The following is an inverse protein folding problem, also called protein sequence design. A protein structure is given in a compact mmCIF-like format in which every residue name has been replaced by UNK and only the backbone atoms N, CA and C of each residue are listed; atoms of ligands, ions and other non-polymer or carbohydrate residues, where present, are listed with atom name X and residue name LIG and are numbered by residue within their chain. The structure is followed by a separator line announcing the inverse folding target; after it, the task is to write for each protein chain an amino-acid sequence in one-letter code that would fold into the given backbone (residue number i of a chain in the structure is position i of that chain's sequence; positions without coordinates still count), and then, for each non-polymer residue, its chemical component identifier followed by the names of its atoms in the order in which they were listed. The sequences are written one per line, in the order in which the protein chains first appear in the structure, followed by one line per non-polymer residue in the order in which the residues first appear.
data_IF_626928342409
#
_entry.id   IF_626928342409
#
_cell.length_a   1.000
_cell.length_b   1.000
_cell.length_c   1.000
_cell.angle_alpha   90.00
_cell.angle_beta   90.00
_cell.angle_gamma   90.00
#
_symmetry.space_group_name_H-M   'P 1'
#
loop_
_entity.id
_entity.type
_entity.pdbx_description
1 polymer ?
#
# COMPACT_ATOMS: atom_id res chain seq x y z
N UNK A 1 16.40 2.94 31.04
CA UNK A 1 14.94 2.08 30.69
C UNK A 1 14.29 2.75 29.81
N UNK A 2 14.79 2.88 28.35
CA UNK A 2 13.67 3.65 27.89
C UNK A 2 12.70 2.74 27.30
N UNK A 3 11.05 2.80 27.34
CA UNK A 3 10.50 2.31 26.83
C UNK A 3 10.44 2.23 25.54
N UNK A 4 10.58 1.09 24.36
CA UNK A 4 10.15 0.74 22.96
C UNK A 4 8.89 1.40 22.70
N UNK A 5 8.37 1.50 21.60
CA UNK A 5 7.30 1.73 21.28
C UNK A 5 6.84 0.49 21.32
N UNK A 6 5.73 0.37 22.22
CA UNK A 6 4.79 -0.61 22.26
C UNK A 6 4.21 -1.24 21.29
N UNK A 7 4.00 -1.89 20.90
CA UNK A 7 3.45 -2.75 19.62
C UNK A 7 2.03 -2.51 19.99
N UNK A 8 1.59 -1.66 19.74
CA UNK A 8 -0.39 -2.05 19.57
C UNK A 8 -0.58 -2.89 19.17
N UNK A 9 -0.68 -3.73 20.23
CA UNK A 9 -1.28 -5.33 19.86
C UNK A 9 -2.53 -5.05 19.73
N UNK A 10 -3.03 -6.03 18.59
CA UNK A 10 -4.72 -6.40 18.39
C UNK A 10 -5.31 -5.96 19.27
N UNK A 11 -5.14 -5.21 20.19
CA UNK A 11 -6.51 -5.21 21.58
C UNK A 11 -7.55 -4.31 21.28
N UNK A 12 -7.63 -3.95 20.50
CA UNK A 12 -9.20 -3.33 19.44
C UNK A 12 -10.02 -4.38 18.88
N UNK A 13 -10.01 -5.51 19.43
CA UNK A 13 -11.05 -6.09 18.62
C UNK A 13 -12.43 -6.33 18.76
N UNK A 14 -12.63 -5.74 19.91
CA UNK A 14 -14.18 -5.42 19.83
C UNK A 14 -14.13 -3.80 19.54
N UNK A 15 -15.73 -3.74 19.06
CA UNK A 15 -16.26 -2.17 18.57
C UNK A 15 -16.25 -1.15 20.45
N UNK A 16 -15.08 0.13 20.11
CA UNK A 16 -15.20 0.93 21.20
C UNK A 16 -16.76 1.90 21.11
N UNK A 17 -17.20 2.56 21.87
CA UNK A 17 -18.17 3.24 21.70
C UNK A 17 -17.83 4.55 20.76
N UNK A 18 -17.87 3.86 19.51
CA UNK A 18 -17.53 4.94 18.09
C UNK A 18 -18.64 5.03 17.49
N UNK A 19 -18.99 6.14 17.40
CA UNK A 19 -20.15 6.52 16.58
C UNK A 19 -20.31 5.57 14.89
N UNK A 20 -19.04 5.92 14.48
CA UNK A 20 -18.84 5.10 13.23
C UNK A 20 -17.56 4.30 13.14
N UNK A 21 -17.58 3.04 12.57
CA UNK A 21 -16.15 2.40 12.22
C UNK A 21 -16.09 2.71 10.93
N UNK A 22 -14.07 2.81 10.70
CA UNK A 22 -13.72 2.60 9.59
C UNK A 22 -13.12 1.46 9.53
N UNK A 23 -13.19 0.33 8.35
CA UNK A 23 -12.67 -0.58 7.88
C UNK A 23 -11.88 -0.37 6.79
N UNK A 24 -10.38 -1.17 6.96
CA UNK A 24 -9.56 -0.52 5.85
C UNK A 24 -8.07 -1.94 5.95
N UNK A 25 -7.99 -2.14 5.25
CA UNK A 25 -6.70 -3.33 5.00
C UNK A 25 -5.51 -3.08 6.00
N UNK A 26 -5.13 -1.89 5.97
CA UNK A 26 -4.06 -1.92 6.92
C UNK A 26 -2.86 -2.05 6.49
N UNK A 27 -1.72 -1.71 6.80
CA UNK A 27 0.17 -2.40 6.60
C UNK A 27 0.34 -3.15 7.90
N UNK A 28 1.43 -4.12 7.51
CA UNK A 28 2.69 -4.41 9.16
C UNK A 28 2.81 -3.14 9.36
N UNK A 29 2.93 -2.04 9.36
CA UNK A 29 3.54 -0.64 9.85
C UNK A 29 2.97 -0.03 10.43
N UNK A 30 1.63 0.20 9.79
CA UNK A 30 0.06 0.75 10.31
C UNK A 30 -0.17 2.26 9.75
N UNK A 31 0.77 2.22 8.58
CA UNK A 31 0.73 3.44 8.00
C UNK A 31 -0.35 4.30 7.79
N UNK A 32 -1.68 3.19 7.39
CA UNK A 32 -3.38 3.54 6.97
C UNK A 32 -3.50 3.68 8.47
N UNK A 33 -4.04 3.11 9.50
CA UNK A 33 -4.56 3.08 10.53
C UNK A 33 -4.18 4.63 11.05
N UNK A 34 -2.50 4.62 11.30
CA UNK A 34 -1.86 5.95 11.99
C UNK A 34 -2.46 7.23 11.25
N UNK A 35 -2.41 7.01 9.70
CA UNK A 35 -2.76 8.55 9.09
C UNK A 35 -4.54 8.71 9.28
N UNK A 36 -4.94 7.73 8.93
CA UNK A 36 -6.36 8.12 9.15
C UNK A 36 -6.86 8.52 10.90
N UNK A 37 -6.23 7.66 11.84
CA UNK A 37 -6.56 7.92 13.24
C UNK A 37 -5.65 9.87 13.41
N UNK A 38 -4.58 10.35 12.70
CA UNK A 38 -4.48 11.57 12.69
C UNK A 38 -4.84 12.49 12.28
N UNK A 39 -5.14 12.26 10.86
CA UNK A 39 -6.01 13.01 10.37
C UNK A 39 -7.63 13.56 10.66
N UNK A 40 -8.28 12.29 11.29
CA UNK A 40 -9.39 12.52 12.00
C UNK A 40 -9.23 13.77 13.32
N UNK A 41 -8.22 13.90 13.84
CA UNK A 41 -7.86 13.91 15.20
C UNK A 41 -7.60 15.72 14.89
N UNK A 42 -7.32 16.17 13.16
CA UNK A 42 -7.32 17.60 13.00
C UNK A 42 -8.42 18.06 13.21
N UNK A 43 -9.78 17.40 14.27
CA UNK A 43 -11.21 18.32 14.11
C UNK A 43 -11.69 18.10 13.37
N UNK A 44 -12.18 16.83 12.44
CA UNK A 44 -12.80 16.95 10.85
C UNK A 44 -13.81 15.96 11.80
N UNK A 45 -14.34 15.88 12.46
CA UNK A 45 -15.05 15.39 13.13
C UNK A 45 -15.96 15.19 14.70
N UNK A 46 -16.65 15.78 15.17
CA UNK A 46 -17.12 15.43 16.13
C UNK A 46 -17.67 14.35 17.24
N UNK A 47 -18.06 13.50 15.83
CA UNK A 47 -18.02 12.10 16.22
C UNK A 47 -16.65 10.80 16.50
N UNK A 48 -17.50 10.20 17.32
CA UNK A 48 -16.35 8.87 18.10
C UNK A 48 -15.80 8.62 16.62
N UNK A 49 -14.89 8.20 16.00
CA UNK A 49 -14.34 7.27 14.87
C UNK A 49 -13.49 6.49 15.50
N UNK A 50 -13.66 5.15 15.18
CA UNK A 50 -13.13 4.02 15.20
C UNK A 50 -12.13 3.64 14.36
N UNK A 51 -10.98 3.30 13.79
CA UNK A 51 -10.19 3.20 12.52
C UNK A 51 -9.58 1.47 13.04
N UNK A 52 -9.82 0.29 11.87
CA UNK A 52 -9.76 -1.17 12.32
C UNK A 52 -9.10 -1.61 10.73
N UNK A 53 -7.65 -1.92 11.28
CA UNK A 53 -7.03 -2.63 10.37
C UNK A 53 -7.30 -4.47 9.84
N UNK A 54 -7.81 -4.39 8.87
CA UNK A 54 -8.39 -6.04 8.84
C UNK A 54 -7.74 -6.91 8.35
N UNK A 55 -6.07 -6.45 7.73
CA UNK A 55 -5.21 -7.22 6.99
C UNK A 55 -5.38 -7.84 5.84
N UNK A 56 -7.16 -7.72 4.76
CA UNK A 56 -7.25 -8.28 3.84
C UNK A 56 -8.56 -7.71 3.64
N UNK A 57 -9.07 -7.87 2.33
CA UNK A 57 -10.50 -7.49 1.85
C UNK A 57 -11.56 -8.69 2.65
N UNK A 58 -10.89 -9.87 2.66
CA UNK A 58 -11.51 -10.76 3.11
C UNK A 58 -12.26 -11.03 4.44
N UNK A 59 -11.01 -10.08 5.12
CA UNK A 59 -11.04 -9.79 6.62
C UNK A 59 -12.20 -8.70 6.75
N UNK A 60 -12.25 -7.55 6.05
CA UNK A 60 -12.85 -6.37 5.53
C UNK A 60 -14.38 -6.83 5.75
N UNK A 61 -14.64 -8.20 4.85
CA UNK A 61 -16.08 -8.94 4.61
C UNK A 61 -16.19 -9.41 6.08
N UNK A 62 -15.63 -9.94 6.37
CA UNK A 62 -15.73 -10.88 7.93
C UNK A 62 -16.25 -9.55 9.05
N UNK A 63 -15.10 -8.83 9.28
CA UNK A 63 -15.41 -7.40 10.09
C UNK A 63 -16.98 -6.70 9.95
N UNK A 64 -17.09 -6.29 8.87
CA UNK A 64 -18.25 -6.21 7.87
C UNK A 64 -19.40 -6.74 8.97
N UNK A 65 -19.70 -7.94 8.44
CA UNK A 65 -20.93 -8.48 9.01
C UNK A 65 -20.85 -9.04 10.86
N UNK A 66 -19.75 -9.32 11.18
CA UNK A 66 -19.31 -8.71 12.75
C UNK A 66 -20.32 -7.87 13.81
N UNK A 67 -19.35 -6.39 12.71
CA UNK A 67 -19.90 -5.37 13.64
C UNK A 67 -21.28 -4.37 12.72
N UNK A 68 -21.38 -4.64 11.80
CA UNK A 68 -22.03 -3.98 11.14
C UNK A 68 -23.79 -3.90 11.19
N UNK A 69 -23.95 -4.25 11.73
CA UNK A 69 -25.63 -4.47 12.75
C UNK A 69 -25.50 -3.61 13.69
N UNK A 70 -24.80 -3.44 14.47
CA UNK A 70 -24.69 -2.52 15.46
C UNK A 70 -24.34 -0.71 15.00
N UNK A 71 -23.25 -0.64 14.11
CA UNK A 71 -22.17 0.57 14.28
C UNK A 71 -22.64 0.65 12.38
N UNK A 72 -23.16 1.88 12.13
CA UNK A 72 -22.29 2.88 10.78
C UNK A 72 -21.25 1.93 10.38
N UNK A 73 -20.55 1.46 8.85
CA UNK A 73 -19.44 1.46 8.64
C UNK A 73 -19.11 1.87 7.12
N UNK A 74 -17.44 2.68 7.26
CA UNK A 74 -17.23 3.03 5.89
C UNK A 74 -15.89 2.00 5.82
N UNK A 75 -15.81 1.72 4.68
CA UNK A 75 -14.90 0.74 4.32
C UNK A 75 -14.09 1.58 3.21
N UNK A 76 -13.12 1.74 3.05
CA UNK A 76 -11.66 1.86 2.35
C UNK A 76 -11.05 0.59 2.11
N UNK A 77 -11.01 0.11 0.81
CA UNK A 77 -9.77 -0.87 0.17
C UNK A 77 -9.06 0.15 -0.55
N UNK A 78 -7.88 -0.91 -0.89
CA UNK A 78 -6.94 -0.35 -1.68
C UNK A 78 -7.41 -0.68 -3.02
N UNK A 79 -7.41 -0.30 -3.98
CA UNK A 79 -7.23 0.10 -5.56
C UNK A 79 -6.29 -1.10 -5.89
N UNK A 80 -5.32 -1.45 -5.42
CA UNK A 80 -4.08 -2.49 -6.20
C UNK A 80 -4.03 -2.09 -7.65
N UNK A 81 -3.68 -3.29 -8.87
CA UNK A 81 -3.64 -3.09 -9.99
C UNK A 81 -5.03 -2.88 -10.81
N UNK A 82 -5.82 -2.55 -10.19
CA UNK A 82 -7.15 -2.45 -10.61
C UNK A 82 -7.49 -1.19 -11.03
N UNK A 83 -8.07 -0.82 -12.60
CA UNK A 83 -8.86 0.43 -13.07
C UNK A 83 -9.82 0.99 -11.84
N UNK A 84 -9.78 2.35 -11.73
CA UNK A 84 -10.93 2.89 -11.16
C UNK A 84 -11.84 2.43 -11.23
N UNK A 85 -12.64 2.13 -12.63
CA UNK A 85 -14.01 1.65 -12.75
C UNK A 85 -14.20 0.30 -12.58
N UNK A 86 -13.31 -0.57 -12.37
CA UNK A 86 -13.05 -1.85 -12.23
C UNK A 86 -13.17 -1.78 -10.53
N UNK A 87 -12.04 -1.30 -10.13
CA UNK A 87 -12.90 -0.99 -8.20
C UNK A 87 -13.94 -0.25 -7.95
N UNK A 88 -13.82 0.45 -8.37
CA UNK A 88 -15.38 0.96 -7.94
C UNK A 88 -16.74 -0.14 -8.30
N UNK A 89 -16.93 -0.68 -9.31
CA UNK A 89 -17.97 -1.80 -9.70
C UNK A 89 -17.72 -2.64 -8.57
N UNK A 90 -16.22 -2.95 -7.93
CA UNK A 90 -15.68 -4.31 -7.27
C UNK A 90 -17.07 -3.84 -5.74
N UNK A 91 -16.32 -2.72 -4.94
CA UNK A 91 -16.94 -1.80 -3.97
C UNK A 91 -17.87 -1.48 -4.22
N UNK A 92 -19.27 -1.37 -4.73
CA UNK A 92 -20.57 -1.46 -5.01
C UNK A 92 -21.47 -2.41 -4.79
N UNK A 93 -20.34 -4.17 -5.93
CA UNK A 93 -21.13 -5.38 -5.92
C UNK A 93 -20.87 -5.62 -4.02
N UNK A 94 -19.89 -5.08 -3.42
CA UNK A 94 -19.23 -5.66 -2.09
C UNK A 94 -20.24 -4.76 -1.25
N UNK A 95 -20.80 -3.61 -1.56
CA UNK A 95 -21.37 -3.04 -0.64
C UNK A 95 -22.96 -3.71 -0.77
N UNK A 96 -23.82 -3.69 -1.62
CA UNK A 96 -24.70 -4.49 -2.25
C UNK A 96 -24.65 -5.65 -1.62
N UNK A 97 -24.10 -6.87 -1.42
CA UNK A 97 -23.98 -8.04 -0.62
C UNK A 97 -24.20 -7.87 0.93
N UNK A 98 -23.19 -6.79 1.37
CA UNK A 98 -23.90 -6.62 2.66
C UNK A 98 -24.59 -5.66 3.28
N UNK A 99 -25.43 -4.98 2.44
CA UNK A 99 -26.67 -4.28 2.68
C UNK A 99 -27.57 -5.46 2.47
N UNK A 100 -28.15 -6.44 1.22
CA UNK A 100 -28.92 -7.42 1.91
C UNK A 100 -28.95 -8.26 3.05
N UNK A 101 -27.57 -8.00 3.85
CA UNK A 101 -27.38 -9.06 5.27
C UNK A 101 -27.68 -8.05 6.12
N UNK A 102 -28.19 -6.89 6.17
CA UNK A 102 -28.71 -5.98 7.02
C UNK A 102 -27.59 -5.15 7.73
N UNK A 103 -26.46 -5.31 7.21
CA UNK A 103 -25.24 -4.35 7.47
C UNK A 103 -25.25 -2.98 7.11
N UNK A 104 -24.91 -2.05 7.78
CA UNK A 104 -25.08 -0.69 7.62
C UNK A 104 -24.28 -0.38 7.14
N UNK A 105 -24.03 -0.25 5.59
CA UNK A 105 -22.65 0.09 5.70
C UNK A 105 -23.16 1.53 4.45
N UNK A 106 -22.24 2.84 5.26
CA UNK A 106 -23.00 3.84 4.79
C UNK A 106 -22.05 4.08 3.68
N UNK A 107 -20.65 3.94 3.07
CA UNK A 107 -19.99 4.02 2.25
C UNK A 107 -18.73 2.87 1.85
N UNK A 108 -18.49 2.72 1.17
CA UNK A 108 -17.44 1.59 0.35
C UNK A 108 -16.98 2.04 -0.86
N UNK A 109 -15.31 2.24 -0.60
CA UNK A 109 -14.45 3.09 -1.31
C UNK A 109 -12.90 2.37 -1.14
N UNK A 110 -12.85 2.95 -2.57
CA UNK A 110 -11.48 2.60 -2.86
C UNK A 110 -10.61 3.82 -3.46
N UNK A 111 -9.51 3.59 -2.97
CA UNK A 111 -8.31 4.76 -3.01
C UNK A 111 -8.21 4.92 -4.60
N UNK A 112 -8.05 6.24 -4.98
CA UNK A 112 -8.37 6.80 -6.40
C UNK A 112 -6.91 6.42 -6.58
N UNK A 113 -5.56 5.73 -5.93
CA UNK A 113 -4.53 5.56 -6.09
C UNK A 113 -4.01 3.74 -5.94
N UNK A 114 -3.38 3.41 -5.80
CA UNK A 114 -3.02 1.78 -5.75
C UNK A 114 -3.33 1.29 -4.60
N UNK A 115 -2.61 2.20 -3.51
CA UNK A 115 -2.51 1.85 -2.30
C UNK A 115 -2.50 3.56 -1.18
N UNK A 116 -2.75 3.20 0.21
CA UNK A 116 -2.18 4.32 0.81
C UNK A 116 -0.79 4.93 0.93
N UNK A 117 0.21 4.04 1.18
CA UNK A 117 1.75 4.43 0.28
C UNK A 117 1.69 5.63 -0.92
N UNK A 118 0.91 5.19 -1.77
CA UNK A 118 1.10 6.09 -2.62
C UNK A 118 0.87 7.52 -2.42
N UNK A 119 -0.18 7.92 -1.46
CA UNK A 119 -0.06 9.41 -0.81
C UNK A 119 1.43 10.11 -0.24
N UNK A 120 1.90 8.71 0.23
CA UNK A 120 3.24 9.05 1.17
C UNK A 120 4.39 8.82 0.20
N UNK A 121 4.35 8.46 -0.85
CA UNK A 121 5.75 8.78 -1.86
C UNK A 121 5.64 9.95 -2.67
N UNK A 122 4.62 10.63 -2.41
CA UNK A 122 3.97 12.04 -3.40
C UNK A 122 5.58 13.00 -2.89
N UNK A 123 5.67 13.23 -4.11
CA UNK A 123 7.73 14.11 -4.08
C UNK A 123 7.21 15.04 -3.36
N UNK A 124 6.30 16.18 -3.15
CA UNK A 124 5.92 16.94 -1.96
C UNK A 124 5.90 16.44 -0.76
N UNK A 125 5.79 15.08 -0.55
CA UNK A 125 5.85 14.59 0.82
C UNK A 125 6.85 13.84 1.03
N UNK A 126 7.26 12.90 0.41
CA UNK A 126 8.70 12.22 0.54
C UNK A 126 9.92 12.66 0.77
N UNK A 127 9.74 13.47 -0.69
CA UNK A 127 11.40 14.19 -0.32
C UNK A 127 11.47 15.62 0.76
N UNK A 128 10.86 16.00 1.16
CA UNK A 128 11.23 17.23 2.57
C UNK A 128 11.20 15.63 4.01
N UNK A 129 10.52 14.97 3.96
CA UNK A 129 10.38 13.69 5.60
C UNK A 129 11.59 13.28 5.28
N UNK A 130 11.95 12.40 4.28
CA UNK A 130 13.34 11.81 3.76
C UNK A 130 14.32 12.99 4.15
N UNK A 131 14.86 13.84 3.69
CA UNK A 131 15.72 14.72 3.90
C UNK A 131 15.80 15.47 5.41
N UNK A 132 14.78 15.65 5.90
CA UNK A 132 15.33 16.01 7.41
C UNK A 132 15.60 14.49 8.04
N UNK A 133 14.97 13.24 7.99
CA UNK A 133 15.21 12.03 8.26
C UNK A 133 16.82 11.33 8.32
N UNK A 134 17.68 11.89 7.36
CA UNK A 134 18.64 11.06 6.82
C UNK A 134 19.68 12.18 6.82
N UNK A 135 19.50 13.64 7.25
CA UNK A 135 19.97 15.10 6.89
C UNK A 135 20.75 15.04 5.78
N UNK A 136 19.78 14.90 4.88
CA UNK A 136 20.71 15.14 3.26
C UNK A 136 20.09 15.64 2.52
N UNK A 137 20.00 16.40 1.61
CA UNK A 137 18.89 17.60 0.56
C UNK A 137 17.93 16.51 -0.57
N UNK A 138 17.07 17.07 -0.42
CA UNK A 138 16.03 17.50 -1.19
C UNK A 138 16.33 16.36 -2.52
N UNK A 139 17.54 17.17 -3.10
CA UNK A 139 17.82 16.22 -4.24
C UNK A 139 18.35 14.69 -3.99
N UNK A 140 19.85 14.59 -3.24
CA UNK A 140 19.70 13.19 -2.80
C UNK A 140 18.46 12.20 -2.58
N UNK A 141 17.52 12.82 -2.04
CA UNK A 141 15.97 11.67 -2.40
C UNK A 141 15.67 11.68 -3.45
N UNK A 142 15.51 12.96 -4.07
CA UNK A 142 15.00 12.76 -5.67
C UNK A 142 15.71 11.86 -6.44
N UNK A 143 17.00 12.10 -6.70
CA UNK A 143 17.90 11.07 -7.14
C UNK A 143 17.91 9.92 -6.81
N UNK A 144 17.63 9.19 -5.31
CA UNK A 144 17.39 8.11 -5.32
C UNK A 144 15.80 7.58 -5.38
N UNK A 145 15.03 8.20 -5.45
CA UNK A 145 13.59 7.92 -6.12
C UNK A 145 13.60 7.62 -7.19
N UNK A 146 14.22 8.55 -8.13
CA UNK A 146 14.42 8.50 -9.74
C UNK A 146 15.07 6.91 -9.71
N UNK A 147 16.24 6.62 -9.27
CA UNK A 147 16.55 4.98 -9.44
C UNK A 147 15.84 4.21 -8.87
N UNK A 148 15.05 4.20 -7.94
CA UNK A 148 13.96 3.41 -7.30
C UNK A 148 13.08 2.88 -8.38
N UNK A 149 12.37 4.07 -9.06
CA UNK A 149 11.53 4.02 -9.97
C UNK A 149 11.92 3.47 -11.17
N UNK A 150 12.90 4.15 -11.72
CA UNK A 150 13.39 2.82 -12.94
C UNK A 150 13.96 1.31 -13.01
N UNK A 151 14.24 1.11 -11.38
CA UNK A 151 14.25 -0.19 -10.79
C UNK A 151 13.32 -1.18 -10.91
N UNK A 152 12.29 -1.00 -10.51
CA UNK A 152 11.15 -1.02 -9.79
C UNK A 152 9.81 -1.35 -11.43
N UNK A 153 10.18 -0.51 -12.40
CA UNK A 153 9.27 -0.49 -13.46
C UNK A 153 8.58 -2.35 -14.01
N UNK A 154 10.07 -3.09 -14.32
CA UNK A 154 9.82 -4.08 -14.61
C UNK A 154 9.27 -5.36 -13.87
N UNK A 155 9.43 -4.65 -12.42
CA UNK A 155 8.13 -5.48 -11.01
C UNK A 155 6.77 -5.37 -11.13
N UNK A 156 6.85 -4.21 -11.00
CA UNK A 156 5.19 -3.64 -11.39
C UNK A 156 4.61 -3.81 -12.72
N UNK A 157 5.27 -3.62 -13.41
CA UNK A 157 4.43 -4.45 -14.93
C UNK A 157 3.88 -5.36 -14.93
N UNK A 158 4.92 -7.06 -13.83
CA UNK A 158 4.54 -8.06 -13.67
C UNK A 158 3.55 -8.64 -12.16
N UNK A 159 3.79 -7.38 -11.65
CA UNK A 159 2.15 -7.59 -10.46
C UNK A 159 0.92 -6.79 -11.24
N UNK A 160 1.42 -6.04 -11.84
CA UNK A 160 0.08 -5.36 -12.65
C UNK A 160 -0.78 -6.35 -13.47
N UNK A 161 0.19 -7.61 -14.79
CA UNK A 161 0.01 -8.50 -15.21
C UNK A 161 -0.59 -10.33 -14.73
N UNK A 162 -0.37 -10.00 -13.27
CA UNK A 162 -0.59 -11.22 -12.81
C UNK A 162 -1.73 -10.68 -12.02
N UNK A 163 -2.34 -9.72 -11.52
CA UNK A 163 -3.17 -9.27 -11.08
C UNK A 163 -4.08 -9.52 -12.15
N UNK A 164 -4.60 -8.90 -13.23
CA UNK A 164 -5.50 -9.02 -13.92
C UNK A 164 -5.36 -10.62 -14.75
N UNK A 165 -4.48 -11.46 -15.05
CA UNK A 165 -4.41 -12.53 -15.09
C UNK A 165 -5.15 -13.04 -13.81
N UNK A 166 -5.20 -12.93 -12.39
CA UNK A 166 -5.99 -13.64 -11.25
C UNK A 166 -7.33 -13.26 -11.12
N UNK A 167 -7.50 -11.82 -11.94
CA UNK A 167 -8.96 -11.39 -11.70
C UNK A 167 -9.62 -12.17 -12.84
N UNK A 168 -9.15 -12.97 -13.37
CA UNK A 168 -10.03 -13.81 -14.44
C UNK A 168 -10.29 -15.23 -13.55
N UNK A 169 -9.92 -15.47 -12.47
CA UNK A 169 -10.20 -16.69 -11.45
C UNK A 169 -11.42 -16.47 -11.25
N UNK A 170 -12.41 -17.64 -11.18
CA UNK A 170 -14.20 -17.88 -10.97
C UNK A 170 -14.09 -17.40 -9.52
N UNK A 171 -13.39 -17.39 -8.33
CA UNK A 171 -13.24 -17.88 -7.24
C UNK A 171 -12.21 -17.36 -6.10
N UNK A 172 -12.24 -16.71 -5.45
CA UNK A 172 -12.34 -16.57 -4.12
C UNK A 172 -11.05 -17.28 -3.25
N UNK A 173 -11.51 -18.97 -3.49
CA UNK A 173 -10.31 -19.91 -2.84
C UNK A 173 -9.63 -20.28 -3.63
N UNK A 174 -9.29 -19.71 -5.17
CA UNK A 174 -8.52 -19.89 -5.87
C UNK A 174 -7.47 -19.03 -5.55
N UNK A 175 -7.32 -18.19 -4.86
CA UNK A 175 -6.55 -17.40 -4.43
C UNK A 175 -5.12 -18.05 -3.73
N UNK A 176 -5.57 -19.18 -2.69
CA UNK A 176 -4.41 -20.28 -2.08
C UNK A 176 -3.78 -20.72 -2.71
N UNK A 177 -4.24 -21.00 -4.26
CA UNK A 177 -3.36 -21.37 -5.13
C UNK A 177 -2.75 -20.92 -6.22
N UNK A 178 -2.49 -19.79 -6.16
CA UNK A 178 -1.98 -18.79 -7.20
C UNK A 178 -0.22 -18.51 -6.40
N UNK A 179 0.25 -18.95 -7.18
CA UNK A 179 1.81 -18.92 -7.41
C UNK A 179 2.28 -17.54 -8.21
N UNK A 180 3.20 -16.74 -6.73
CA UNK A 180 3.60 -15.37 -7.17
C UNK A 180 5.17 -15.57 -7.80
N UNK A 181 5.80 -14.65 -8.22
CA UNK A 181 7.06 -14.89 -8.29
C UNK A 181 8.29 -14.88 -8.10
N UNK A 182 8.76 -15.95 -7.77
CA UNK A 182 10.18 -16.07 -7.11
C UNK A 182 11.00 -14.76 -6.92
N UNK A 183 10.89 -14.71 -4.81
CA UNK A 183 11.53 -13.49 -4.50
C UNK A 183 13.07 -13.23 -5.31
N UNK A 184 13.76 -14.51 -4.78
CA UNK A 184 15.05 -14.29 -5.42
C UNK A 184 15.99 -13.43 -7.07
N UNK A 185 15.01 -14.07 -7.48
CA UNK A 185 15.49 -14.41 -9.09
C UNK A 185 14.77 -13.57 -10.09
N UNK A 186 13.20 -13.24 -9.89
CA UNK A 186 12.31 -12.53 -10.89
C UNK A 186 12.06 -11.06 -9.97
N UNK A 187 12.52 -10.95 -9.01
CA UNK A 187 12.35 -9.45 -8.30
C UNK A 187 13.42 -8.44 -8.46
N UNK A 188 13.06 -7.49 -7.90
CA UNK A 188 14.61 -6.55 -7.99
C UNK A 188 15.04 -6.80 -6.88
N UNK A 189 16.54 -6.68 -6.71
CA UNK A 189 17.28 -7.38 -5.32
C UNK A 189 18.30 -5.94 -4.87
N UNK A 190 18.24 -6.22 -3.83
CA UNK A 190 19.37 -5.49 -3.42
C UNK A 190 21.09 -5.77 -3.76
N UNK A 191 21.91 -4.90 -4.41
CA UNK A 191 23.21 -4.78 -4.23
C UNK A 191 23.98 -4.14 -2.92
N UNK A 192 24.52 -4.88 -2.21
CA UNK A 192 25.31 -4.14 -0.66
C UNK A 192 26.50 -3.70 -1.46
N UNK A 193 27.04 -3.54 -2.59
CA UNK A 193 28.22 -3.74 -2.90
C UNK A 193 27.98 -1.95 -3.36
N UNK A 194 27.02 -2.17 -4.22
CA UNK A 194 26.69 -0.46 -5.12
C UNK A 194 25.67 -0.08 -4.35
N UNK A 195 25.04 -0.11 -3.18
CA UNK A 195 24.60 0.59 -2.71
C UNK A 195 23.35 0.69 -2.96
N UNK A 196 22.43 -0.05 -4.03
CA UNK A 196 21.74 -0.14 -5.12
C UNK A 196 20.31 -1.19 -5.21
N UNK A 197 19.63 -0.41 -5.80
CA UNK A 197 18.77 -1.95 -6.15
C UNK A 197 18.80 -2.35 -8.07
N UNK A 198 18.94 -3.70 -8.18
CA UNK A 198 19.63 -4.08 -9.06
C UNK A 198 17.75 -4.57 -9.66
N UNK A 199 17.44 -3.99 -11.14
CA UNK A 199 16.06 -4.31 -11.61
C UNK A 199 16.42 -6.07 -12.35
N UNK A 200 15.40 -6.95 -11.80
CA UNK A 200 15.25 -8.31 -12.57
C UNK A 200 15.23 -8.07 -14.19
N UNK A 201 15.85 -8.62 -14.61
CA UNK A 201 15.96 -9.02 -16.17
C UNK A 201 14.85 -9.40 -16.57
N UNK A 202 14.42 -8.26 -17.77
CA UNK A 202 13.10 -8.65 -18.42
C UNK A 202 12.88 -10.16 -18.63
N UNK A 203 13.62 -10.74 -19.70
CA UNK A 203 13.58 -12.14 -20.14
C UNK A 203 13.37 -13.51 -18.77
N UNK A 204 14.34 -12.79 -17.77
CA UNK A 204 14.14 -13.67 -16.49
C UNK A 204 12.29 -13.70 -16.21
N UNK A 205 12.36 -12.45 -15.90
CA UNK A 205 10.38 -11.85 -15.63
C UNK A 205 9.31 -12.71 -16.24
N UNK A 206 9.92 -12.27 -17.71
CA UNK A 206 9.03 -13.03 -18.72
C UNK A 206 9.12 -14.50 -18.76
N UNK A 207 10.09 -15.27 -18.25
CA UNK A 207 9.95 -16.69 -17.90
C UNK A 207 9.28 -17.06 -16.88
N UNK A 208 9.36 -16.67 -15.42
CA UNK A 208 9.01 -16.62 -14.26
C UNK A 208 7.55 -16.41 -14.36
N UNK A 209 7.05 -15.54 -15.09
CA UNK A 209 5.65 -15.33 -15.11
C UNK A 209 4.87 -16.16 -15.96
N UNK A 210 5.36 -16.82 -16.72
CA UNK A 210 5.11 -17.78 -17.66
C UNK A 210 5.04 -19.35 -17.01
N UNK A 211 6.06 -19.63 -15.93
CA UNK A 211 6.34 -20.23 -15.00
C UNK A 211 4.89 -20.38 -13.46
N UNK A 212 5.15 -19.28 -13.55
CA UNK A 212 3.58 -18.82 -12.18
C UNK A 212 2.68 -19.20 -12.54
N UNK A 213 1.93 -18.45 -13.94
CA UNK A 213 0.75 -18.52 -14.48
C UNK A 213 0.73 -20.73 -15.05
N UNK A 214 1.32 -21.13 -15.60
CA UNK A 214 1.54 -22.30 -15.41
C UNK A 214 1.14 -23.21 -14.48
N UNK A 215 2.01 -23.39 -12.96
CA UNK A 215 1.69 -23.90 -12.05
C UNK A 215 0.51 -23.72 -11.31
N UNK A 216 -0.19 -22.60 -11.24
CA UNK A 216 -1.26 -21.64 -11.00
C UNK A 216 -2.33 -22.59 -11.51
N UNK A 217 -2.49 -22.81 -13.00
CA UNK A 217 -3.34 -23.43 -13.93
C UNK A 217 -3.29 -25.28 -13.36
N UNK A 218 -2.09 -25.47 -13.19
CA UNK A 218 -2.15 -27.03 -12.78
C UNK A 218 -2.78 -26.80 -11.22
N UNK A 219 -2.22 -26.39 -10.38
CA UNK A 219 -2.67 -25.55 -9.33
C UNK A 219 -4.35 -26.37 -8.98
N UNK A 220 -4.70 -25.18 -9.93
CA UNK A 220 -6.18 -25.46 -10.07
C UNK A 220 -7.02 -26.15 -10.84
N UNK A 221 -5.86 -27.50 -11.46
CA UNK A 221 -6.88 -28.09 -12.40
C UNK A 221 -7.72 -27.39 -13.32
N UNK A 222 -7.28 -26.12 -13.95
CA UNK A 222 -7.71 -25.69 -15.01
C UNK A 222 -6.99 -25.56 -16.09
N UNK A 223 -7.50 -25.22 -17.33
CA UNK A 223 -6.75 -25.49 -18.50
C UNK A 223 -6.14 -24.21 -18.56
N UNK A 224 -5.05 -23.98 -19.00
CA UNK A 224 -3.82 -23.27 -19.26
C UNK A 224 -4.28 -21.84 -19.96
N UNK A 225 -5.04 -22.36 -21.16
CA UNK A 225 -5.97 -22.23 -22.04
C UNK A 225 -6.67 -20.81 -21.67
N UNK A 226 -7.24 -21.14 -20.56
CA UNK A 226 -8.43 -20.04 -19.50
C UNK A 226 -7.71 -18.70 -18.89
N UNK A 227 -6.17 -19.26 -18.82
CA UNK A 227 -5.95 -18.14 -18.27
C UNK A 227 -4.91 -17.08 -19.71
N UNK A 228 -5.24 -17.34 -20.82
CA UNK A 228 -4.57 -16.88 -21.63
C UNK A 228 -3.33 -16.17 -21.18
N UNK A 229 -2.33 -16.90 -21.41
CA UNK A 229 -1.00 -16.58 -21.11
C UNK A 229 -0.18 -15.74 -22.03
N UNK A 230 -0.29 -16.09 -23.16
CA UNK A 230 -0.19 -15.20 -24.38
C UNK A 230 -0.54 -13.83 -24.20
N UNK A 231 -2.08 -13.47 -23.98
CA UNK A 231 -2.49 -12.17 -23.36
C UNK A 231 -1.70 -11.42 -22.21
N UNK A 232 -1.57 -12.66 -21.08
CA UNK A 232 -1.05 -11.63 -20.23
C UNK A 232 0.27 -11.47 -20.58
N UNK A 233 1.03 -12.07 -20.97
CA UNK A 233 2.70 -11.93 -21.15
C UNK A 233 2.81 -10.65 -22.30
N UNK A 234 1.97 -10.72 -23.42
CA UNK A 234 1.50 -9.24 -24.34
C UNK A 234 1.57 -7.91 -23.40
N UNK A 235 0.47 -8.13 -22.61
CA UNK A 235 -0.28 -6.80 -21.25
C UNK A 235 1.34 -6.80 -20.27
N UNK A 236 1.86 -7.71 -19.75
CA UNK A 236 3.38 -7.20 -19.00
C UNK A 236 3.84 -6.62 -20.55
N UNK A 237 4.48 -7.20 -21.38
CA UNK A 237 5.56 -6.25 -22.23
C UNK A 237 5.04 -4.70 -22.83
N UNK A 238 3.67 -4.69 -22.87
CA UNK A 238 3.21 -3.68 -23.26
C UNK A 238 3.18 -2.39 -21.87
N UNK A 239 2.94 -2.93 -20.50
CA UNK A 239 3.08 -2.39 -19.55
C UNK A 239 4.83 -1.73 -19.23
N UNK A 240 5.51 -2.79 -19.68
CA UNK A 240 6.88 -2.38 -19.55
C UNK A 240 7.77 -1.97 -20.45
N UNK A 241 6.83 -1.47 -21.82
CA UNK A 241 7.10 -0.08 -22.98
C UNK A 241 6.75 1.09 -22.77
N UNK A 242 5.40 1.06 -21.76
CA UNK A 242 4.51 2.11 -21.28
C UNK A 242 5.12 2.95 -20.48
N UNK A 243 6.22 1.98 -19.40
CA UNK A 243 6.47 2.73 -18.43
C UNK A 243 8.57 2.62 -18.83
N UNK A 244 8.81 2.60 -19.49
CA UNK A 244 10.24 2.99 -20.51
C UNK A 244 10.47 3.93 -19.84
N UNK A 245 11.33 4.47 -19.46
CA UNK A 245 11.39 6.14 -19.10
C UNK A 245 10.71 6.90 -18.37
N UNK A 246 9.90 6.12 -17.51
CA UNK A 246 9.02 7.00 -16.42
C UNK A 246 10.05 7.63 -15.59
N UNK A 247 9.58 8.33 -15.25
CA UNK A 247 10.99 10.05 -14.11
C UNK A 247 9.65 10.03 -12.96
N UNK A 248 10.48 10.73 -11.92
CA UNK A 248 9.53 11.13 -10.72
C UNK A 248 8.87 11.84 -10.70
N UNK A 249 8.85 12.74 -11.58
CA UNK A 249 7.68 13.41 -11.94
C UNK A 249 6.26 13.25 -12.50
N UNK A 250 6.65 12.00 -13.34
CA UNK A 250 5.41 11.52 -13.77
C UNK A 250 4.25 10.99 -12.95
N UNK A 251 3.18 10.95 -13.39
CA UNK A 251 1.62 10.72 -12.10
C UNK A 251 1.46 9.02 -12.52
N UNK A 252 1.95 8.23 -13.65
CA UNK A 252 1.07 7.23 -13.66
C UNK A 252 2.02 6.16 -12.74
N UNK A 253 2.83 6.14 -11.64
CA UNK A 253 3.77 5.43 -11.23
C UNK A 253 3.47 5.77 -9.83
N UNK A 254 2.79 7.17 -9.82
CA UNK A 254 1.96 7.38 -8.82
C UNK A 254 0.51 6.61 -7.96
N UNK A 255 0.43 6.35 -9.28
CA UNK A 255 -1.22 6.02 -9.05
C UNK A 255 -1.47 4.02 -9.53
N UNK A 256 -0.93 4.20 -9.79
CA UNK A 256 -0.43 2.69 -10.79
C UNK A 256 0.44 1.57 -10.02
N UNK A 257 1.43 2.14 -9.42
CA UNK A 257 2.31 1.74 -8.62
C UNK A 257 2.09 0.49 -7.37
N UNK A 258 2.62 -0.23 -6.93
CA UNK A 258 2.42 -0.59 -5.36
C UNK A 258 3.44 0.49 -4.90
N UNK A 259 3.16 1.95 -4.01
CA UNK A 259 3.50 2.30 -3.25
C UNK A 259 4.17 2.30 -1.87
N UNK A 260 3.87 0.72 -1.30
CA UNK A 260 4.64 -0.13 -0.40
C UNK A 260 6.04 -0.45 -0.62
N UNK A 261 6.06 -1.08 -1.87
CA UNK A 261 7.40 -1.26 -2.67
C UNK A 261 8.14 -0.53 -3.02
N UNK A 262 7.42 0.99 -3.70
CA UNK A 262 8.39 1.90 -3.94
C UNK A 262 9.43 2.73 -2.86
N UNK A 263 8.28 2.87 -1.83
CA UNK A 263 8.65 2.99 -0.37
C UNK A 263 9.58 2.33 0.35
N UNK A 264 9.58 1.45 0.65
CA UNK A 264 10.58 -0.11 1.08
C UNK A 264 11.74 0.35 0.18
N UNK A 265 11.94 0.10 -0.67
CA UNK A 265 12.86 0.28 -1.64
C UNK A 265 13.67 2.02 -1.77
N UNK A 266 13.18 2.71 -1.54
CA UNK A 266 13.70 4.47 -1.23
C UNK A 266 14.26 4.10 -0.01
N UNK A 267 13.70 3.88 1.11
CA UNK A 267 14.01 3.86 2.59
C UNK A 267 15.22 3.12 2.68
N UNK A 268 15.18 1.91 2.21
CA UNK A 268 17.07 0.63 1.76
C UNK A 268 18.14 1.73 0.95
N UNK A 269 17.23 2.41 -0.39
CA UNK A 269 18.21 3.17 -0.72
C UNK A 269 19.11 3.85 -0.31
N UNK A 270 18.15 4.81 0.45
CA UNK A 270 19.08 5.53 1.64
C UNK A 270 19.64 5.47 2.84
N UNK A 271 19.16 4.43 3.06
CA UNK A 271 19.88 3.38 4.13
C UNK A 271 21.11 2.92 3.76
N UNK A 272 20.94 2.57 2.60
CA UNK A 272 22.39 1.76 2.20
C UNK A 272 23.22 3.00 1.94
N UNK A 273 23.14 4.31 1.71
CA UNK A 273 24.31 5.46 1.29
C UNK A 273 24.16 6.17 2.21
N UNK A 274 23.41 6.71 3.00
CA UNK A 274 23.91 7.52 4.04
C UNK A 274 23.30 7.41 5.43
N UNK A 275 23.25 5.59 5.70
CA UNK A 275 23.14 5.25 6.97
C UNK A 275 21.27 5.36 7.54
N UNK A 276 21.52 4.96 9.01
CA UNK A 276 20.19 4.69 9.82
C UNK A 276 19.72 5.86 10.18
N UNK A 277 18.12 6.38 10.02
CA UNK A 277 17.94 7.38 10.23
C UNK A 277 17.89 7.24 11.71
N UNK A 278 18.21 8.30 12.83
CA UNK A 278 18.53 8.38 14.62
C UNK A 278 16.96 8.13 14.85
N UNK A 279 17.00 7.49 15.41
CA UNK A 279 15.78 6.88 16.49
C UNK A 279 15.08 8.58 17.15
N UNK A 280 16.19 8.75 17.51
CA UNK A 280 15.90 10.39 18.12
C UNK A 280 16.66 11.84 16.93
N UNK A 281 15.80 12.71 17.31
CA UNK A 281 16.51 13.76 16.28
C UNK A 281 17.65 14.25 16.71
N UNK A 282 18.21 13.68 17.52
CA UNK A 282 20.02 14.16 18.25
C UNK A 282 21.13 13.44 17.48
N UNK A 283 20.77 12.33 17.11
CA UNK A 283 21.87 10.67 16.97
C UNK A 283 22.61 11.70 15.66
N UNK A 284 23.41 10.92 15.44
CA UNK A 284 24.08 10.80 13.63
C UNK A 284 23.49 9.40 13.34
N UNK A 285 23.44 9.33 11.96
CA UNK A 285 23.12 8.19 11.27
C UNK A 285 23.83 7.07 11.60
N UNK A 286 23.39 5.96 12.01
CA UNK A 286 24.11 4.53 11.91
C UNK A 286 24.03 3.56 10.58
N UNK A 287 25.83 3.84 10.38
CA UNK A 287 25.56 2.77 8.95
C UNK A 287 25.70 1.74 9.18
N UNK A 288 24.66 0.66 8.60
CA UNK A 288 24.04 -0.49 8.32
C UNK A 288 25.30 -1.37 7.43
N UNK A 289 25.77 -2.16 8.65
CA UNK A 289 26.52 -3.61 7.84
C UNK A 289 25.42 -4.52 7.20
N UNK A 290 25.21 -4.22 5.90
CA UNK A 290 23.90 -5.17 4.69
C UNK A 290 24.74 -6.91 4.74
N UNK A 291 26.10 -7.21 5.03
CA UNK A 291 26.48 -8.23 5.00
C UNK A 291 25.91 -8.95 6.09
N UNK A 292 25.35 -9.03 7.43
CA UNK A 292 24.77 -9.26 8.24
C UNK A 292 23.02 -9.60 8.05
N UNK A 293 22.94 -8.99 7.10
CA UNK A 293 21.31 -8.75 6.93
C UNK A 293 21.02 -9.95 5.66
N UNK A 294 21.92 -10.39 4.95
CA UNK A 294 21.43 -11.15 4.36
C UNK A 294 20.46 -12.74 4.46
N UNK A 295 20.10 -13.03 5.98
CA UNK A 295 18.86 -13.74 6.60
C UNK A 295 17.66 -12.56 6.46
N UNK A 296 16.06 -13.64 5.39
CA UNK A 296 15.35 -12.70 5.45
C UNK A 296 14.55 -12.22 6.45
N UNK A 297 14.85 -13.06 7.40
CA UNK A 297 14.52 -12.84 8.85
C UNK A 297 14.38 -11.16 8.80
N UNK A 298 15.79 -11.42 9.18
CA UNK A 298 16.74 -9.85 9.64
C UNK A 298 16.35 -9.06 8.70
N UNK A 299 16.32 -9.03 7.51
CA UNK A 299 15.45 -8.00 6.54
C UNK A 299 14.53 -7.86 6.57
N UNK A 300 13.01 -8.44 7.26
CA UNK A 300 11.92 -8.06 7.72
C UNK A 300 11.80 -7.38 9.13
N UNK A 301 12.83 -7.38 10.04
CA UNK A 301 12.75 -6.68 11.21
C UNK A 301 13.74 -5.21 10.79
N UNK A 302 14.96 -5.37 10.38
CA UNK A 302 14.92 -4.16 9.53
C UNK A 302 13.94 -3.01 8.97
N UNK A 303 13.37 -3.44 7.83
CA UNK A 303 12.24 -2.92 7.30
C UNK A 303 11.48 -2.50 8.48
N UNK A 304 11.09 -3.24 9.59
CA UNK A 304 10.01 -2.54 10.92
C UNK A 304 10.37 -1.94 11.15
N UNK A 305 11.85 -1.44 11.51
CA UNK A 305 12.59 -0.23 12.39
C UNK A 305 12.54 0.46 11.57
N UNK A 306 13.39 0.41 10.50
CA UNK A 306 13.22 1.92 9.40
C UNK A 306 11.67 2.14 9.09
N UNK A 307 10.58 1.61 8.63
CA UNK A 307 9.68 2.20 8.78
C UNK A 307 8.80 2.75 10.56
N UNK A 308 9.34 2.55 11.42
CA UNK A 308 8.80 2.67 13.22
C UNK A 308 9.37 4.60 12.75
N UNK A 309 10.92 4.36 12.33
CA UNK A 309 11.07 5.90 12.58
C UNK A 309 10.70 7.14 11.79
N UNK A 310 10.39 6.89 10.65
CA UNK A 310 9.86 7.41 9.52
C UNK A 310 8.22 7.57 9.05
N UNK A 311 8.04 6.59 9.58
CA UNK A 311 6.29 6.57 9.50
C UNK A 311 5.73 7.98 10.27
N UNK A 312 6.03 8.39 11.49
CA UNK A 312 5.45 9.54 11.87
C UNK A 312 5.98 10.38 11.13
N UNK A 313 7.19 11.04 10.41
CA UNK A 313 7.63 11.59 9.80
C UNK A 313 6.71 12.22 8.05
N UNK A 314 7.11 10.38 7.51
CA UNK A 314 6.23 10.71 6.17
C UNK A 314 4.47 11.43 6.74
N UNK A 315 3.49 10.82 7.64
CA UNK A 315 2.23 11.21 7.97
C UNK A 315 2.26 12.71 8.88
N UNK A 316 3.13 13.04 9.56
CA UNK A 316 3.78 14.71 9.23
C UNK A 316 3.54 15.28 7.94
N UNK A 317 4.64 15.16 7.13
CA UNK A 317 4.82 15.61 5.95
C UNK A 317 3.66 15.74 4.91
N UNK A 318 3.21 14.67 5.15
CA UNK A 318 1.84 14.18 4.65
C UNK A 318 0.38 15.08 4.44
N UNK A 319 0.00 15.24 6.04
CA UNK A 319 -0.84 15.88 6.89
C UNK A 319 -1.13 17.57 6.64
N UNK A 320 0.48 17.93 6.72
CA UNK A 320 1.05 19.50 6.42
C UNK A 320 0.81 19.69 4.96
N UNK A 321 1.25 18.97 3.77
CA UNK A 321 0.52 18.90 2.16
C UNK A 321 -0.63 18.75 2.06
N UNK A 322 -1.60 18.37 3.00
CA UNK A 322 -3.02 18.45 2.67
C UNK A 322 -3.82 19.47 3.16
N UNK A 323 -2.98 20.09 4.47
CA UNK A 323 -3.38 20.97 4.76
C UNK A 323 -2.75 22.68 3.98
N UNK A 324 -2.04 21.99 3.20
CA UNK A 324 -1.72 23.44 1.98
C UNK A 324 -1.97 23.61 0.40
N UNK A 325 -2.62 21.82 0.58
CA UNK A 325 -2.90 21.49 -1.07
C UNK A 325 -4.41 22.52 -1.31
N UNK A 326 -4.68 23.24 -1.42
CA UNK A 326 -6.18 23.10 -1.12
C UNK A 326 -6.54 23.30 -2.92
N UNK A 327 -7.41 22.45 -2.74
CA UNK A 327 -8.23 22.32 -4.39
C UNK A 327 -7.64 21.29 -5.13
N UNK A 328 -6.38 20.49 -4.72
CA UNK A 328 -5.37 19.04 -5.14
C UNK A 328 -6.84 18.17 -5.10
N UNK A 329 -6.46 17.11 -5.78
CA UNK A 329 -7.17 16.01 -6.13
C UNK A 329 -6.94 15.32 -5.19
N UNK A 330 -5.95 15.27 -4.52
CA UNK A 330 -5.79 14.18 -3.46
C UNK A 330 -6.66 14.78 -2.22
N UNK A 331 -6.71 16.36 -2.19
CA UNK A 331 -7.05 16.69 -0.80
C UNK A 331 -8.72 16.41 -1.30
N UNK A 332 -9.35 16.88 -2.30
CA UNK A 332 -10.64 16.42 -2.46
C UNK A 332 -11.01 15.27 -1.89
N UNK A 333 -10.12 14.17 -2.57
CA UNK A 333 -10.42 12.54 -2.10
C UNK A 333 -11.00 12.57 -0.61
N UNK A 334 -9.71 13.44 0.42
CA UNK A 334 -9.91 13.04 1.79
C UNK A 334 -11.00 14.04 2.01
N UNK A 335 -11.39 14.91 1.86
CA UNK A 335 -12.33 15.78 1.86
C UNK A 335 -13.58 15.10 1.71
N UNK A 336 -13.80 14.62 0.65
CA UNK A 336 -15.31 13.42 0.25
C UNK A 336 -14.99 12.24 0.85
N UNK A 337 -13.76 11.86 1.94
CA UNK A 337 -14.34 10.79 2.71
C UNK A 337 -14.49 11.15 4.19
N UNK A 338 -14.21 12.80 4.47
CA UNK A 338 -14.88 13.00 5.63
C UNK A 338 -16.58 13.39 5.71
N UNK A 339 -17.04 13.72 4.69
CA UNK A 339 -18.30 13.91 4.66
C UNK A 339 -19.00 12.63 4.65
N UNK A 340 -18.18 11.33 3.95
CA UNK A 340 -19.36 9.89 4.37
C UNK A 340 -18.90 9.57 5.67
N UNK A 341 -18.11 9.84 6.50
CA UNK A 341 -17.91 9.91 8.16
C UNK A 341 -19.03 10.42 8.30
N UNK A 342 -19.15 11.56 8.25
CA UNK A 342 -20.48 12.74 9.22
C UNK A 342 -21.77 12.25 8.15
N UNK A 343 -21.98 11.64 7.44
CA UNK A 343 -23.25 11.33 6.92
C UNK A 343 -23.29 10.11 7.78
N UNK A 344 -22.58 9.23 7.60
CA UNK A 344 -22.81 7.88 8.75
C UNK A 344 -22.92 7.98 10.33
N UNK A 345 -22.46 9.11 10.55
CA UNK A 345 -23.01 9.61 11.89
C UNK A 345 -23.70 9.86 12.54
N UNK A 346 -24.80 10.78 11.25
CA UNK A 346 -25.86 11.37 11.20
C UNK A 346 -26.88 10.56 10.94
N UNK A 347 -26.75 9.10 10.63
CA UNK A 347 -27.92 7.77 10.01
C UNK A 347 -28.18 7.02 11.29
N UNK A 348 -27.96 7.59 12.68
CA UNK A 348 -28.41 7.40 13.71
C UNK A 348 -29.91 7.78 14.02
N UNK A 349 -29.93 8.76 13.35
CA UNK A 349 -31.21 9.69 13.74
C UNK A 349 -32.40 8.88 13.31
N UNK A 350 -32.44 8.51 12.39
CA UNK A 350 -33.84 8.34 11.63
C UNK A 350 -34.46 6.67 11.42
N UNK A 351 -33.80 5.56 12.51
CA UNK A 351 -34.23 4.68 12.71
C UNK A 351 -34.51 3.95 13.92
#
# INVERSE_FOLDING_TARGET
MTNGPQLKRYESRYPREGDVAILCEGDIVGYEVELLERWLAIGRSRCAIDVWPCGTKSAIMGMSDAIGRGVPIVVIEDRDFRTREEATKDTEESRKDRRDRLVRIASWKTWERNEIENYLVEPAVVLPALSVAFGVSEEDVRLRLGHVVESLRIDQAAQYALNVCWARLPHSHARRFIVGLPKRTARPQWDSTRKTIIPALLTVVTDALRRAITDTATRLSVDVRALDIEEVLKSFQGKCNEWAGTTTDDTAWRVDWAGKDVLGALCRSLTGEFGWPPISSRGAPIAIDWSLLADQKKDAELDRDIATVLQPRLIDSFLNYLGTSDGSPIRQEWDSLAIDIVEASKSEALN
#
